data_IF_269041936683
#
_entry.id   IF_269041936683
#
_cell.length_a   1.000
_cell.length_b   1.000
_cell.length_c   1.000
_cell.angle_alpha   90.00
_cell.angle_beta   90.00
_cell.angle_gamma   90.00
#
_symmetry.space_group_name_H-M   'P 1'
#
loop_
_entity.id
_entity.type
_entity.pdbx_description
1 polymer ?
#
# COMPACT_ATOMS: atom_id res chain seq x y z
N UNK A 1 5.56 16.20 6.45
CA UNK A 1 4.86 15.87 5.25
C UNK A 1 4.52 14.25 5.63
N UNK A 2 3.51 13.76 5.47
CA UNK A 2 3.41 12.11 5.64
C UNK A 2 4.42 11.51 4.24
N UNK A 3 4.73 10.23 4.75
CA UNK A 3 4.94 9.39 3.11
C UNK A 3 4.30 8.08 3.26
N UNK A 4 4.02 7.61 1.78
CA UNK A 4 3.24 7.00 1.82
C UNK A 4 4.30 5.72 0.49
N UNK A 5 4.21 4.55 0.81
CA UNK A 5 5.28 3.60 0.48
C UNK A 5 4.62 2.14 0.37
N UNK A 6 5.05 1.87 -0.70
CA UNK A 6 4.61 0.44 -1.59
C UNK A 6 6.08 -0.01 -1.61
N UNK A 7 6.45 -1.19 -1.45
CA UNK A 7 6.96 -2.07 -2.05
C UNK A 7 6.64 -3.41 -2.34
N UNK A 8 6.76 -3.83 -4.03
CA UNK A 8 5.81 -3.90 -4.89
C UNK A 8 6.07 -5.69 -4.79
N UNK A 9 5.54 -6.22 -4.74
CA UNK A 9 5.64 -7.80 -5.40
C UNK A 9 4.82 -7.98 -6.23
N UNK A 10 4.90 -8.24 -7.90
CA UNK A 10 4.38 -8.91 -8.85
C UNK A 10 4.55 -9.89 -9.58
N UNK A 11 4.16 -10.61 -10.54
CA UNK A 11 4.27 -11.39 -11.41
C UNK A 11 4.74 -11.39 -12.79
N UNK A 12 4.32 -9.69 -13.03
CA UNK A 12 5.02 -9.43 -13.99
C UNK A 12 6.20 -7.96 -13.35
N UNK A 13 6.80 -8.72 -13.89
CA UNK A 13 8.03 -7.72 -12.88
C UNK A 13 8.55 -6.43 -13.84
N UNK A 14 7.80 -6.51 -14.62
CA UNK A 14 7.75 -4.84 -15.99
C UNK A 14 6.83 -3.90 -15.19
N UNK A 15 6.79 -3.08 -15.19
CA UNK A 15 5.79 -1.73 -14.43
C UNK A 15 6.17 -0.38 -15.62
N UNK A 16 5.26 0.39 -15.63
CA UNK A 16 5.03 1.69 -16.79
C UNK A 16 4.66 2.84 -15.61
N UNK A 17 4.67 3.86 -15.70
CA UNK A 17 4.76 5.08 -15.13
C UNK A 17 3.51 5.41 -15.95
N UNK A 18 2.00 5.39 -16.09
CA UNK A 18 0.86 6.27 -16.73
C UNK A 18 0.22 7.48 -16.55
N UNK A 19 1.00 8.54 -17.09
CA UNK A 19 -0.45 9.93 -16.86
C UNK A 19 -1.53 9.44 -17.60
N UNK A 20 -2.49 9.89 -16.81
CA UNK A 20 -4.15 10.00 -16.97
C UNK A 20 -4.40 11.32 -16.79
N UNK A 21 -4.81 12.14 -18.26
CA UNK A 21 -5.10 13.20 -18.27
C UNK A 21 -6.64 13.70 -18.12
N UNK A 22 -6.81 14.98 -17.28
CA UNK A 22 -8.47 15.30 -16.58
C UNK A 22 -9.23 15.16 -17.82
N UNK A 23 -10.24 14.26 -17.95
CA UNK A 23 -11.57 13.59 -18.66
C UNK A 23 -12.13 13.73 -18.24
N UNK A 24 -13.68 14.48 -18.30
CA UNK A 24 -15.44 14.28 -17.83
C UNK A 24 -15.35 15.32 -16.33
N UNK A 25 -14.41 16.30 -16.05
CA UNK A 25 -14.66 15.85 -14.78
C UNK A 25 -13.70 15.34 -13.26
N UNK A 26 -12.77 14.15 -13.89
CA UNK A 26 -11.99 13.52 -13.16
C UNK A 26 -11.17 14.51 -12.95
N UNK A 27 -10.10 14.16 -12.10
CA UNK A 27 -9.06 14.82 -11.93
C UNK A 27 -7.53 14.10 -12.99
N UNK A 28 -6.58 14.76 -13.24
CA UNK A 28 -5.42 13.97 -13.49
C UNK A 28 -4.70 13.37 -12.31
N UNK A 29 -4.16 12.31 -12.93
CA UNK A 29 -3.22 11.58 -11.93
C UNK A 29 -2.14 10.71 -13.06
N UNK A 30 -0.97 10.38 -11.98
CA UNK A 30 0.00 9.06 -12.71
C UNK A 30 -0.51 8.01 -11.38
N UNK A 31 -0.28 6.68 -12.60
CA UNK A 31 -0.37 5.67 -11.86
C UNK A 31 0.75 4.81 -12.37
N UNK A 32 1.02 3.47 -11.06
CA UNK A 32 2.12 2.78 -11.74
C UNK A 32 1.24 1.30 -11.76
N UNK A 33 1.18 1.02 -13.13
CA UNK A 33 0.31 0.01 -13.91
C UNK A 33 1.11 -1.28 -14.28
N UNK A 34 0.90 -2.35 -14.76
CA UNK A 34 1.28 -3.74 -14.85
C UNK A 34 2.24 -3.40 -16.28
N UNK A 35 3.20 -4.21 -17.06
CA UNK A 35 3.50 -3.44 -18.43
C UNK A 35 2.81 -4.13 -19.49
N UNK A 36 2.45 -5.05 -18.79
CA UNK A 36 1.11 -6.22 -19.66
C UNK A 36 0.16 -5.33 -19.80
N UNK A 37 -0.60 -4.45 -18.91
CA UNK A 37 -1.82 -4.01 -19.05
C UNK A 37 -1.70 -2.66 -20.25
N UNK A 38 -1.34 -3.18 -21.45
CA UNK A 38 -1.47 -1.95 -21.96
C UNK A 38 -2.31 -0.98 -22.26
N UNK A 39 -3.27 -1.15 -22.12
CA UNK A 39 -4.58 -0.28 -21.19
C UNK A 39 -4.92 0.55 -20.50
N UNK A 40 -3.91 -0.08 -19.59
CA UNK A 40 -3.53 0.76 -18.12
C UNK A 40 -5.37 0.62 -17.30
N UNK A 41 -5.74 -0.69 -17.59
CA UNK A 41 -6.92 -0.34 -16.56
C UNK A 41 -7.03 -0.59 -15.39
N UNK A 42 -5.96 -0.98 -14.58
CA UNK A 42 -5.41 -1.47 -13.27
C UNK A 42 -4.52 -0.72 -13.06
N UNK A 43 -4.63 0.60 -12.11
CA UNK A 43 -2.92 0.78 -10.99
C UNK A 43 -2.99 0.50 -9.84
N UNK A 44 -1.81 0.40 -9.16
CA UNK A 44 -1.15 -0.14 -7.96
C UNK A 44 -0.24 0.94 -7.22
N UNK A 45 -0.09 1.72 -7.62
CA UNK A 45 0.13 3.14 -6.56
C UNK A 45 -0.40 4.62 -7.31
N UNK A 46 -0.51 5.71 -7.15
CA UNK A 46 -0.23 6.49 -7.61
C UNK A 46 -0.83 7.58 -6.75
N UNK A 47 -0.56 8.73 -7.92
CA UNK A 47 -1.16 10.21 -7.19
C UNK A 47 -2.01 11.37 -8.17
N UNK A 48 -2.47 12.17 -7.69
CA UNK A 48 -3.54 12.91 -8.46
C UNK A 48 -3.00 14.38 -8.10
N UNK A 49 -3.55 15.21 -9.19
CA UNK A 49 -3.23 16.66 -9.34
C UNK A 49 -3.86 17.49 -7.97
N UNK A 50 -4.50 16.98 -6.94
CA UNK A 50 -5.00 17.67 -5.62
C UNK A 50 -4.19 17.03 -4.40
N UNK A 51 -3.09 16.32 -5.11
CA UNK A 51 -2.16 15.69 -3.66
C UNK A 51 -2.79 14.82 -2.70
N UNK A 52 -4.19 13.98 -3.30
CA UNK A 52 -4.19 12.63 -3.37
C UNK A 52 -3.63 11.39 -3.73
N UNK A 53 -3.13 10.28 -2.72
CA UNK A 53 -2.09 9.29 -3.26
C UNK A 53 -2.58 8.38 -2.25
N UNK A 54 -2.32 7.12 -3.34
CA UNK A 54 -3.34 5.89 -2.75
C UNK A 54 -2.16 4.68 -2.79
N UNK A 55 -2.24 3.58 -2.62
CA UNK A 55 -1.67 2.27 -2.88
C UNK A 55 -2.07 1.05 -1.83
N UNK A 56 -1.65 -0.37 -2.62
CA UNK A 56 -2.65 -1.34 -1.70
C UNK A 56 -1.55 -2.15 -1.28
N UNK A 57 -2.01 -3.07 -0.45
CA UNK A 57 -1.34 -4.79 -0.34
C UNK A 57 -2.53 -5.54 -0.79
N UNK A 58 -2.30 -6.81 -1.59
CA UNK A 58 -3.45 -7.74 -1.18
C UNK A 58 -3.37 -8.16 0.27
N UNK A 59 -4.40 -8.44 0.82
CA UNK A 59 -4.46 -8.87 2.22
C UNK A 59 -4.83 -10.60 2.10
N UNK A 60 -4.41 -11.54 2.62
CA UNK A 60 -4.72 -13.08 2.67
C UNK A 60 -5.43 -13.32 4.11
N UNK A 61 -5.44 -12.56 5.52
CA UNK A 61 -6.69 -12.96 6.39
C UNK A 61 -7.68 -11.86 6.53
N UNK A 62 -8.32 -11.37 5.26
CA UNK A 62 -9.33 -10.88 5.81
C UNK A 62 -10.68 -11.48 4.93
N UNK A 63 -10.44 -12.49 3.80
CA UNK A 63 -11.56 -13.25 3.57
C UNK A 63 -12.71 -14.02 4.28
N UNK A 64 -13.85 -13.59 4.67
CA UNK A 64 -15.06 -14.28 4.95
C UNK A 64 -16.44 -14.25 4.19
N UNK A 65 -15.79 -14.26 3.00
CA UNK A 65 -16.74 -15.04 2.29
C UNK A 65 -16.27 -16.12 0.96
N UNK A 66 -17.25 -16.02 0.37
CA UNK A 66 -17.20 -17.05 -0.73
C UNK A 66 -17.88 -16.49 -2.48
N UNK A 67 -17.46 -15.25 -2.01
CA UNK A 67 -18.27 -14.27 -3.48
C UNK A 67 -16.70 -14.77 -5.04
N UNK A 68 -17.62 -14.83 -5.57
CA UNK A 68 -16.23 -15.04 -7.07
C UNK A 68 -15.69 -13.42 -7.35
N UNK A 69 -16.33 -12.65 -6.98
CA UNK A 69 -15.85 -11.35 -7.49
C UNK A 69 -14.42 -11.07 -6.58
N UNK A 70 -13.48 -10.72 -7.00
CA UNK A 70 -11.76 -10.61 -6.46
C UNK A 70 -11.05 -9.81 -7.94
N UNK A 71 -10.02 -9.40 -6.82
CA UNK A 71 -8.96 -8.58 -7.95
C UNK A 71 -9.08 -7.45 -8.47
N UNK A 72 -9.89 -6.87 -7.81
CA UNK A 72 -10.82 -5.64 -7.98
C UNK A 72 -9.90 -4.19 -7.38
N UNK A 73 -8.49 -4.41 -6.99
CA UNK A 73 -8.02 -3.44 -6.31
C UNK A 73 -7.46 -1.96 -7.06
N UNK A 74 -6.75 -2.78 -8.55
CA UNK A 74 -6.21 -2.17 -9.40
C UNK A 74 -7.32 -0.81 -9.97
N UNK A 75 -8.73 -1.39 -10.02
CA UNK A 75 -9.40 -0.84 -10.87
C UNK A 75 -10.37 0.40 -10.03
N UNK A 76 -10.44 -0.42 -8.81
CA UNK A 76 -11.05 0.60 -7.65
C UNK A 76 -9.66 1.66 -7.36
N UNK A 77 -8.67 1.44 -7.47
CA UNK A 77 -7.50 2.48 -7.16
C UNK A 77 -7.64 3.69 -8.45
N UNK A 78 -7.59 2.73 -9.85
CA UNK A 78 -7.73 3.70 -10.72
C UNK A 78 -8.97 5.04 -10.88
N UNK A 79 -10.41 4.67 -9.86
CA UNK A 79 -11.29 5.45 -10.26
C UNK A 79 -10.86 6.39 -9.04
N UNK A 80 -10.50 5.77 -8.18
CA UNK A 80 -10.18 6.61 -6.83
C UNK A 80 -9.36 7.64 -7.25
N UNK A 81 -8.36 7.60 -7.75
CA UNK A 81 -7.38 8.80 -8.49
C UNK A 81 -7.63 9.24 -9.42
N UNK A 82 -8.85 8.96 -9.90
CA UNK A 82 -9.24 9.96 -10.83
C UNK A 82 -10.73 11.24 -9.91
N UNK A 83 -11.54 10.51 -8.95
CA UNK A 83 -12.18 11.36 -8.04
C UNK A 83 -12.17 11.80 -6.78
N UNK A 84 -11.44 10.95 -5.64
CA UNK A 84 -10.58 11.58 -4.54
C UNK A 84 -10.00 12.73 -4.75
N UNK A 85 -10.11 13.93 -3.49
CA UNK A 85 -8.94 14.61 -3.25
C UNK A 85 -8.67 14.54 -1.68
N UNK A 86 -9.88 13.85 -0.76
CA UNK A 86 -9.09 13.69 0.38
C UNK A 86 -8.54 11.97 0.62
N UNK A 87 -8.69 12.05 2.36
CA UNK A 87 -9.30 10.47 2.80
C UNK A 87 -10.49 10.30 3.29
N UNK A 88 -11.19 11.17 3.42
CA UNK A 88 -12.32 11.28 3.67
C UNK A 88 -13.32 11.04 2.41
N UNK A 89 -12.57 11.83 1.20
CA UNK A 89 -13.88 11.09 -0.13
C UNK A 89 -13.20 9.14 -0.45
N UNK A 90 -12.11 9.28 -0.37
CA UNK A 90 -11.78 7.52 -0.24
C UNK A 90 -13.15 6.91 0.41
N UNK A 91 -12.80 7.16 2.44
CA UNK A 91 -14.16 6.71 3.15
C UNK A 91 -15.44 6.62 2.53
N UNK A 92 -16.33 7.65 1.34
CA UNK A 92 -16.86 7.91 1.26
C UNK A 92 -17.13 6.83 0.14
N UNK A 93 -16.34 7.07 -0.75
CA UNK A 93 -16.30 6.23 -2.15
C UNK A 93 -16.82 5.08 -1.45
N UNK A 94 -15.69 4.17 -0.75
CA UNK A 94 -15.93 2.82 -0.34
C UNK A 94 -16.99 2.73 0.18
N UNK A 95 -17.87 3.35 0.99
CA UNK A 95 -19.07 3.21 1.59
C UNK A 95 -20.13 3.35 0.49
N UNK A 96 -20.02 3.80 -0.75
CA UNK A 96 -20.70 3.89 -1.72
C UNK A 96 -20.98 2.53 -3.03
N UNK A 97 -19.84 2.09 -3.02
CA UNK A 97 -19.72 1.02 -3.83
C UNK A 97 -20.61 -0.61 -3.06
N UNK A 98 -20.84 -0.94 -4.56
CA UNK A 98 -22.00 -2.14 -4.12
C UNK A 98 -21.55 -3.03 -3.39
N UNK A 99 -22.23 -4.12 -2.63
CA UNK A 99 -21.74 -5.06 -2.29
C UNK A 99 -21.80 -6.59 -3.01
N UNK A 100 -21.45 -7.29 -2.99
CA UNK A 100 -19.74 -7.53 -2.56
C UNK A 100 -18.82 -6.68 -3.04
N UNK A 101 -17.65 -5.97 -2.81
CA UNK A 101 -16.87 -4.82 -3.65
C UNK A 101 -15.79 -5.73 -4.35
N UNK A 102 -15.31 -6.83 -3.85
CA UNK A 102 -14.75 -7.70 -4.92
C UNK A 102 -13.05 -7.33 -4.64
N UNK A 103 -13.04 -6.71 -3.37
CA UNK A 103 -11.20 -6.75 -3.23
C UNK A 103 -11.04 -7.25 -1.75
N UNK A 104 -9.56 -7.77 -1.66
CA UNK A 104 -9.16 -8.10 -0.45
C UNK A 104 -8.29 -7.32 0.14
N UNK A 105 -8.00 -6.75 0.17
CA UNK A 105 -6.97 -5.37 0.29
C UNK A 105 -6.42 -4.14 1.50
N UNK A 106 -5.54 -4.39 1.62
CA UNK A 106 -5.01 -2.54 2.83
C UNK A 106 -5.13 -1.71 1.90
N UNK A 107 -5.47 -0.57 1.92
CA UNK A 107 -5.32 0.62 1.11
C UNK A 107 -4.67 1.65 2.03
N UNK A 108 -3.53 1.65 1.77
CA UNK A 108 -2.70 3.11 2.19
C UNK A 108 -3.06 4.66 1.30
N UNK A 109 -3.74 5.72 2.14
CA UNK A 109 -3.62 7.19 1.53
C UNK A 109 -3.13 8.00 2.45
N UNK A 110 -2.95 9.03 1.48
CA UNK A 110 -2.32 10.35 2.01
C UNK A 110 -3.19 11.39 1.24
N UNK A 111 -3.26 12.96 2.13
CA UNK A 111 -3.94 13.77 0.95
C UNK A 111 -2.80 15.37 1.58
N UNK A 112 -3.23 16.33 0.68
CA UNK A 112 -2.73 17.75 1.23
C UNK A 112 -2.97 18.00 2.07
N UNK A 113 -4.45 17.94 2.70
CA UNK A 113 -4.93 18.65 4.11
C UNK A 113 -4.24 17.78 5.28
N UNK A 114 -2.91 16.64 5.18
CA UNK A 114 -2.49 16.12 5.98
C UNK A 114 -2.78 15.01 6.46
N UNK A 115 -3.94 14.10 5.82
CA UNK A 115 -4.73 13.20 6.41
C UNK A 115 -4.05 11.92 5.45
N UNK A 116 -3.93 11.07 6.54
CA UNK A 116 -3.17 9.90 6.29
C UNK A 116 -3.75 8.46 6.99
N UNK A 117 -3.75 7.74 6.06
CA UNK A 117 -4.80 6.44 7.11
C UNK A 117 -4.50 5.11 6.47
N UNK A 118 -4.30 4.15 6.51
CA UNK A 118 -4.86 2.31 6.36
C UNK A 118 -6.64 2.10 6.21
N UNK A 119 -7.04 1.38 5.17
CA UNK A 119 -8.49 1.28 5.22
C UNK A 119 -8.22 -0.45 4.79
N UNK A 120 -8.49 -1.37 5.66
CA UNK A 120 -8.38 -2.74 5.39
C UNK A 120 -9.64 -3.04 5.14
N UNK A 121 -10.19 -3.65 3.68
CA UNK A 121 -11.20 -3.47 2.98
C UNK A 121 -11.26 -5.50 2.56
N UNK A 122 -12.68 -5.70 2.76
CA UNK A 122 -13.20 -7.20 1.80
C UNK A 122 -14.18 -7.04 1.59
N UNK A 123 -14.71 -7.77 0.52
CA UNK A 123 -16.06 -7.76 -0.24
C UNK A 123 -17.14 -7.40 0.96
N UNK A 124 -17.16 -6.93 2.06
CA UNK A 124 -18.42 -6.80 2.96
C UNK A 124 -18.12 -5.64 3.70
N UNK A 125 -16.70 -5.41 4.40
CA UNK A 125 -16.67 -4.39 5.71
C UNK A 125 -15.46 -3.47 5.10
N UNK A 126 -14.94 -2.61 5.92
CA UNK A 126 -13.90 -1.73 5.73
C UNK A 126 -13.55 -1.27 6.97
N UNK A 127 -12.71 -1.33 7.56
CA UNK A 127 -11.93 -0.94 9.20
C UNK A 127 -11.07 0.42 8.63
N UNK A 128 -11.17 1.27 8.81
CA UNK A 128 -10.19 2.65 9.07
C UNK A 128 -9.41 2.67 10.18
N UNK A 129 -7.85 3.17 10.07
CA UNK A 129 -6.92 3.23 11.06
C UNK A 129 -6.14 4.18 10.24
N UNK A 130 -6.33 5.62 11.36
CA UNK A 130 -5.77 6.76 11.04
C UNK A 130 -4.11 6.99 11.50
N UNK A 131 -3.54 7.65 10.78
CA UNK A 131 -1.85 7.66 11.79
C UNK A 131 -2.13 8.23 12.78
N UNK A 132 -2.94 9.47 12.66
CA UNK A 132 -3.02 10.23 13.81
C UNK A 132 -3.24 9.68 15.37
N UNK A 133 -3.77 8.53 14.98
CA UNK A 133 -4.07 7.85 16.18
C UNK A 133 -2.88 6.94 16.53
N UNK A 134 -1.74 6.78 15.92
CA UNK A 134 -1.08 5.79 16.11
C UNK A 134 0.10 6.63 17.08
N UNK A 135 0.55 5.98 17.96
CA UNK A 135 1.46 6.62 19.06
C UNK A 135 3.02 6.86 18.10
N UNK A 136 3.35 5.87 17.17
CA UNK A 136 4.55 6.18 16.95
C UNK A 136 4.78 6.66 15.28
N UNK A 137 3.77 7.49 15.23
CA UNK A 137 3.42 8.55 14.09
C UNK A 137 3.60 7.52 12.86
N UNK A 138 3.56 6.25 12.79
CA UNK A 138 3.53 5.71 11.14
C UNK A 138 2.23 4.17 11.64
N UNK A 139 1.64 3.90 10.00
CA UNK A 139 1.07 2.44 10.01
C UNK A 139 1.88 1.71 9.11
N UNK A 140 1.51 0.49 9.65
CA UNK A 140 2.24 -0.53 8.79
C UNK A 140 1.17 -1.80 8.09
N UNK A 141 1.72 -2.26 7.03
CA UNK A 141 0.37 -3.16 6.42
C UNK A 141 1.69 -4.14 5.35
N UNK A 142 1.13 -5.49 5.21
CA UNK A 142 2.01 -6.68 4.59
C UNK A 142 0.70 -6.85 3.62
N UNK A 143 1.08 -8.30 3.11
CA UNK A 143 -0.47 -8.70 2.69
C UNK A 143 -1.19 -9.57 3.94
N UNK A 144 -0.50 -8.80 5.29
CA UNK A 144 -1.58 -9.21 6.27
C UNK A 144 -2.64 -7.98 7.01
N UNK A 145 -3.88 -7.94 7.59
CA UNK A 145 -4.29 -6.93 8.06
C UNK A 145 -4.83 -7.23 9.27
N UNK A 146 -4.78 -6.38 10.28
CA UNK A 146 -4.49 -6.10 11.80
C UNK A 146 -5.87 -6.52 11.94
N UNK A 147 -6.64 -6.16 10.90
CA UNK A 147 -8.62 -6.51 11.42
C UNK A 147 -9.11 -7.98 11.24
N UNK A 148 -7.79 -8.84 10.66
CA UNK A 148 -8.01 -9.65 10.30
C UNK A 148 -8.01 -10.87 11.21
N UNK A 149 -7.76 -12.06 10.41
CA UNK A 149 -7.32 -13.38 11.73
C UNK A 149 -5.95 -13.82 11.90
N UNK A 150 -5.38 -13.63 13.50
CA UNK A 150 -4.40 -13.88 13.40
C UNK A 150 -3.41 -14.08 13.33
N UNK A 151 -2.12 -14.52 12.76
CA UNK A 151 -1.57 -15.44 12.31
C UNK A 151 -1.65 -15.95 10.91
N UNK A 152 -2.72 -16.13 10.35
CA UNK A 152 -3.67 -16.57 8.79
C UNK A 152 -2.42 -16.13 7.68
N UNK A 153 -2.97 -16.62 6.71
CA UNK A 153 -2.54 -15.76 5.70
C UNK A 153 -0.86 -16.33 5.18
N UNK A 154 -1.15 -15.00 4.72
CA UNK A 154 0.91 -14.50 4.20
C UNK A 154 1.23 -13.18 4.88
N UNK A 155 2.45 -12.59 5.40
CA UNK A 155 3.00 -11.46 5.23
C UNK A 155 2.89 -11.29 7.00
N UNK A 156 2.20 -12.07 7.68
CA UNK A 156 2.37 -11.77 9.40
C UNK A 156 4.12 -11.38 9.92
N UNK A 157 5.00 -12.35 9.17
CA UNK A 157 6.19 -12.75 9.43
C UNK A 157 7.16 -11.24 9.31
N UNK A 158 7.07 -11.08 7.61
CA UNK A 158 6.70 -9.95 7.03
C UNK A 158 7.07 -8.68 7.67
N UNK A 159 5.64 -8.09 8.38
CA UNK A 159 4.99 -7.46 9.31
C UNK A 159 5.49 -6.91 9.91
N UNK A 160 5.98 -8.15 11.16
CA UNK A 160 6.97 -8.30 12.30
C UNK A 160 8.24 -8.19 11.78
N UNK A 161 8.86 -8.15 11.12
CA UNK A 161 10.45 -7.61 10.30
C UNK A 161 10.18 -6.18 10.48
N UNK A 162 9.16 -5.76 9.20
CA UNK A 162 8.78 -4.56 9.08
C UNK A 162 8.80 -3.83 10.59
N UNK A 163 8.00 -4.09 11.31
CA UNK A 163 7.68 -3.70 12.65
C UNK A 163 8.94 -3.70 13.59
N UNK A 164 9.81 -4.33 13.79
CA UNK A 164 10.84 -4.36 14.29
C UNK A 164 11.59 -2.79 14.08
N UNK A 165 11.84 -2.60 12.63
CA UNK A 165 12.79 -2.00 11.93
C UNK A 165 12.00 -0.38 11.75
N UNK A 166 11.21 -0.18 11.33
CA UNK A 166 9.95 0.63 11.77
C UNK A 166 10.37 1.67 13.33
N UNK A 167 9.76 0.97 14.57
CA UNK A 167 10.43 0.89 15.48
C UNK A 167 11.11 1.92 16.07
N UNK A 168 12.36 0.98 15.21
CA UNK A 168 13.57 1.57 15.59
C UNK A 168 14.06 2.80 15.07
N UNK A 169 13.55 2.82 13.53
CA UNK A 169 13.63 4.12 13.29
C UNK A 169 12.80 5.37 13.43
N UNK A 170 11.58 5.07 14.00
CA UNK A 170 10.90 5.87 14.48
C UNK A 170 11.11 6.40 15.93
N UNK A 171 11.53 5.96 16.86
CA UNK A 171 12.66 6.11 17.95
C UNK A 171 13.90 6.81 17.60
N UNK A 172 14.48 6.63 16.57
CA UNK A 172 15.77 7.52 16.32
C UNK A 172 15.51 8.51 14.94
N UNK A 173 14.01 8.96 14.95
CA UNK A 173 13.67 10.13 13.73
C UNK A 173 14.16 9.52 12.35
N UNK A 174 14.51 8.76 12.43
CA UNK A 174 15.13 8.97 11.25
C UNK A 174 14.47 7.93 9.61
N UNK A 175 13.53 7.88 9.91
CA UNK A 175 12.26 7.25 8.37
C UNK A 175 11.96 8.53 7.69
N UNK A 176 12.60 8.61 6.80
CA UNK A 176 13.17 8.97 5.25
C UNK A 176 12.69 8.17 4.03
N UNK A 177 12.86 9.39 2.33
CA UNK A 177 12.65 8.08 1.89
C UNK A 177 14.01 7.89 1.39
N UNK A 178 15.47 7.97 1.93
CA UNK A 178 16.53 7.54 1.76
C UNK A 178 16.39 5.85 3.03
N UNK A 179 16.06 6.00 4.10
CA UNK A 179 15.84 5.12 5.15
C UNK A 179 15.02 3.69 4.06
N UNK A 180 13.52 4.74 3.93
CA UNK A 180 13.27 3.52 3.63
C UNK A 180 13.74 2.56 2.29
N UNK A 181 14.08 3.36 1.28
CA UNK A 181 14.98 2.36 0.34
C UNK A 181 15.80 1.59 -0.14
N UNK A 182 17.06 2.50 1.08
CA UNK A 182 18.39 2.30 1.14
C UNK A 182 18.60 0.46 2.54
N UNK A 183 17.66 1.14 3.07
CA UNK A 183 17.62 -0.20 4.11
C UNK A 183 16.47 -0.83 4.67
N UNK A 184 15.20 -0.53 4.81
CA UNK A 184 14.43 -1.27 4.75
C UNK A 184 13.72 -2.15 3.67
N UNK A 185 13.87 -1.82 2.77
CA UNK A 185 13.50 -2.33 1.32
C UNK A 185 13.96 -3.93 0.89
N UNK A 186 15.45 -3.50 1.64
CA UNK A 186 16.97 -4.11 1.29
C UNK A 186 17.00 -5.10 2.43
N UNK A 187 15.86 -5.13 3.75
CA UNK A 187 16.38 -5.47 4.83
C UNK A 187 16.38 -7.29 4.77
N UNK A 188 16.83 -8.43 4.60
CA UNK A 188 17.09 -10.12 5.30
C UNK A 188 16.88 -10.25 6.89
N UNK A 189 16.54 -9.66 7.42
CA UNK A 189 16.29 -9.66 8.76
C UNK A 189 15.32 -10.74 8.83
N UNK A 190 15.16 -11.51 9.45
CA UNK A 190 14.06 -12.46 10.15
C UNK A 190 13.94 -13.05 11.39
N UNK A 191 12.77 -12.16 12.11
CA UNK A 191 12.70 -12.11 13.43
C UNK A 191 12.44 -13.15 14.11
N UNK A 192 11.98 -14.50 13.65
CA UNK A 192 11.50 -15.38 14.44
C UNK A 192 12.76 -16.65 14.25
N UNK A 193 14.06 -16.41 13.59
CA UNK A 193 15.49 -16.56 13.45
C UNK A 193 16.24 -15.75 14.24
N UNK A 194 15.73 -14.53 14.43
CA UNK A 194 16.73 -13.57 15.21
C UNK A 194 18.10 -13.32 14.08
N UNK A 195 18.27 -13.08 13.11
CA UNK A 195 19.03 -13.23 12.33
C UNK A 195 19.21 -12.23 11.06
N UNK A 196 19.91 -12.09 10.68
CA UNK A 196 20.42 -11.16 9.39
C UNK A 196 21.09 -12.03 8.25
N UNK A 197 20.33 -12.54 7.24
CA UNK A 197 20.39 -12.98 5.81
C UNK A 197 21.07 -12.76 4.87
N UNK A 198 21.43 -11.54 4.46
CA UNK A 198 22.10 -10.58 3.69
C UNK A 198 23.05 -11.22 2.87
N UNK A 199 24.21 -11.82 3.67
CA UNK A 199 25.19 -12.24 3.26
C UNK A 199 25.24 -14.13 2.69
N UNK A 200 23.89 -14.76 2.98
CA UNK A 200 24.36 -15.80 2.50
C UNK A 200 23.88 -15.84 0.53
N UNK A 201 24.36 -16.90 0.68
CA UNK A 201 24.22 -17.14 -0.46
C UNK A 201 22.90 -17.51 -1.51
N UNK A 202 21.82 -18.28 -0.62
CA UNK A 202 20.67 -18.47 -1.27
C UNK A 202 19.76 -18.38 0.23
N UNK A 203 18.73 -18.22 -0.04
CA UNK A 203 17.26 -17.98 1.01
C UNK A 203 15.93 -18.20 0.14
N UNK A 204 15.04 -18.75 1.13
CA UNK A 204 13.51 -18.79 0.93
C UNK A 204 13.26 -17.38 0.95
N UNK A 205 12.58 -16.64 -0.19
CA UNK A 205 12.73 -15.58 0.38
C UNK A 205 11.01 -14.91 1.00
N UNK A 206 9.69 -15.85 1.11
CA UNK A 206 8.51 -15.55 1.47
C UNK A 206 8.68 -14.51 2.93
N UNK A 207 9.38 -14.93 3.50
CA UNK A 207 9.05 -14.04 5.09
C UNK A 207 10.06 -12.70 5.22
N UNK A 208 10.74 -12.13 3.93
CA UNK A 208 11.72 -11.30 4.02
C UNK A 208 10.64 -10.42 3.28
N UNK A 209 11.18 -8.88 3.44
CA UNK A 209 10.81 -8.17 2.77
C UNK A 209 11.17 -7.46 1.40
N UNK A 210 12.49 -7.82 0.95
CA UNK A 210 12.53 -7.92 -0.54
C UNK A 210 12.31 -9.66 -0.71
N UNK A 211 12.01 -9.75 -1.84
CA UNK A 211 11.26 -11.12 -2.27
C UNK A 211 11.87 -11.00 -4.26
N UNK A 212 12.05 -12.21 -4.67
CA UNK A 212 12.51 -12.37 -5.94
C UNK A 212 11.34 -11.61 -7.13
N UNK A 213 9.96 -11.63 -6.44
CA UNK A 213 8.72 -10.93 -7.40
C UNK A 213 8.89 -9.42 -6.68
N UNK A 214 9.67 -8.98 -6.13
CA UNK A 214 10.02 -7.30 -6.17
C UNK A 214 10.07 -7.32 -7.59
N UNK A 215 9.15 -5.78 -7.94
CA UNK A 215 9.36 -5.31 -9.47
C UNK A 215 9.14 -3.66 -9.08
N UNK A 216 8.82 -3.19 -8.01
CA UNK A 216 9.22 -2.04 -7.65
C UNK A 216 9.45 -1.14 -6.55
N UNK A 217 9.72 -0.74 -5.57
CA UNK A 217 9.76 0.53 -4.49
C UNK A 217 9.46 1.86 -4.35
N UNK A 218 8.32 2.03 -3.93
CA UNK A 218 7.25 3.52 -4.76
C UNK A 218 7.40 4.58 -3.32
N UNK A 219 7.58 5.57 -3.39
CA UNK A 219 7.76 6.43 -2.21
C UNK A 219 6.90 7.57 -2.28
N UNK A 220 6.35 8.09 -2.34
CA UNK A 220 4.97 9.30 -2.58
C UNK A 220 5.84 10.34 -0.98
N UNK A 221 5.85 11.52 -1.38
CA UNK A 221 5.91 12.22 -0.18
C UNK A 221 5.01 13.16 -0.41
N UNK A 222 3.97 13.09 0.12
CA UNK A 222 2.74 13.94 0.71
C UNK A 222 3.10 15.46 0.21
N UNK A 223 2.03 16.35 -0.47
CA UNK A 223 2.32 17.95 -0.65
C UNK A 223 1.10 18.71 0.71
N UNK A 224 1.76 19.78 0.37
CA UNK A 224 1.08 20.65 1.41
C UNK A 224 -0.26 21.24 -0.07
N UNK A 225 -1.42 21.93 0.71
CA UNK A 225 -2.25 22.60 0.19
C UNK A 225 -2.28 23.24 -1.43
N UNK A 226 -1.13 24.25 -0.60
CA UNK A 226 -0.67 25.57 -1.94
C UNK A 226 0.51 25.09 -2.37
N UNK A 227 0.85 23.45 -2.77
CA UNK A 227 1.64 22.98 -3.28
C UNK A 227 1.19 21.45 -4.82
N UNK A 228 -0.28 21.49 -3.98
CA UNK A 228 -1.36 20.68 -5.18
C UNK A 228 -1.92 21.35 -5.70
#
# INVERSE_FOLDING_TARGET
RPLLWKHRDASDLNNRIVHFEAEGGKLEFVGLVNGVDTMANEVWAGDNTSGFAIMNTASYNLKNDTSSLSDREGVVMKQVLGECRTVEDFARLLDSLPRPIGVEANFGVVDALGGAAYFEVNSYEVFRYDVKDSPDGYLLRTNYSVSGRPNEGYGYIRYDNAARLFSRAASERSITPEWITGVCSRSFYHILLGRDFTTDAWVVDQDFIPRRSTSASVVIEGVKPEES
#
